data_IF_953944871062
#
_entry.id   IF_953944871062
#
_cell.length_a   1.000
_cell.length_b   1.000
_cell.length_c   1.000
_cell.angle_alpha   90.00
_cell.angle_beta   90.00
_cell.angle_gamma   90.00
#
_symmetry.space_group_name_H-M   'P 1'
#
loop_
_entity.id
_entity.type
_entity.pdbx_description
1 polymer ?
#
# COMPACT_ATOMS: atom_id res chain seq x y z
N UNK A 1 -1.21 -6.63 12.91
CA UNK A 1 -0.93 -5.43 12.25
C UNK A 1 -1.51 -4.35 12.27
N UNK A 2 -0.79 -3.34 12.40
CA UNK A 2 -1.44 -2.00 12.71
C UNK A 2 -1.61 -1.02 11.16
N UNK A 3 -2.90 -1.12 10.78
CA UNK A 3 -3.05 -0.67 9.32
C UNK A 3 -2.29 0.94 9.67
N UNK A 4 -1.52 1.71 10.04
CA UNK A 4 -0.91 2.83 10.47
C UNK A 4 0.21 2.85 9.88
N UNK A 5 0.73 1.31 10.45
CA UNK A 5 2.32 1.09 9.92
C UNK A 5 2.04 -0.19 8.77
N UNK A 6 1.34 -0.51 8.32
CA UNK A 6 1.40 -1.04 6.78
C UNK A 6 2.67 -1.31 5.89
N UNK A 7 2.37 0.34 4.95
CA UNK A 7 3.15 1.18 4.55
C UNK A 7 4.93 1.28 4.71
N UNK A 8 4.60 2.00 6.25
CA UNK A 8 5.91 2.20 6.63
C UNK A 8 6.69 1.10 7.29
N UNK A 9 6.29 -0.01 7.56
CA UNK A 9 7.12 -1.38 7.36
C UNK A 9 7.26 -1.39 6.78
N UNK A 10 6.38 -1.60 5.30
CA UNK A 10 7.23 -1.84 4.24
C UNK A 10 8.29 -1.31 3.36
N UNK A 11 8.16 0.12 3.50
CA UNK A 11 9.47 0.86 3.23
C UNK A 11 10.57 0.40 4.15
N UNK A 12 10.05 0.61 5.56
CA UNK A 12 11.97 0.03 6.51
C UNK A 12 11.85 -1.04 5.40
N UNK A 13 11.17 -1.70 5.39
CA UNK A 13 11.84 -3.30 4.98
C UNK A 13 12.85 -3.39 3.75
N UNK A 14 12.06 -2.89 2.78
CA UNK A 14 12.90 -2.55 1.12
C UNK A 14 14.09 -1.49 1.34
N UNK A 15 14.00 -0.93 2.26
CA UNK A 15 15.16 0.17 2.72
C UNK A 15 16.24 -0.69 3.29
N UNK A 16 16.32 -1.31 3.85
CA UNK A 16 17.06 -2.26 4.63
C UNK A 16 17.52 -3.49 3.62
N UNK A 17 16.90 -4.33 2.98
CA UNK A 17 17.13 -4.95 2.24
C UNK A 17 18.04 -4.54 1.06
N UNK A 18 18.22 -3.05 0.78
CA UNK A 18 18.83 -1.97 -0.13
C UNK A 18 19.90 -2.19 0.52
N UNK A 19 20.45 -2.41 1.74
CA UNK A 19 21.30 -1.91 2.88
C UNK A 19 21.55 -0.88 2.97
N UNK A 20 20.63 -0.21 3.18
CA UNK A 20 20.49 1.02 3.58
C UNK A 20 19.99 1.14 5.17
N UNK A 21 20.92 2.33 5.71
CA UNK A 21 20.61 3.11 7.10
C UNK A 21 19.34 3.95 6.61
N UNK A 22 18.76 4.58 7.72
CA UNK A 22 17.85 5.32 7.10
C UNK A 22 18.38 7.11 6.68
N UNK A 23 19.94 7.22 7.26
CA UNK A 23 20.45 8.47 7.52
C UNK A 23 21.24 8.32 6.29
N UNK A 24 21.95 6.96 5.48
CA UNK A 24 22.24 6.98 4.36
C UNK A 24 21.23 6.98 3.17
N UNK A 25 20.22 6.41 3.36
CA UNK A 25 18.30 6.81 2.35
C UNK A 25 17.97 7.92 2.03
N UNK A 26 18.38 8.83 3.08
CA UNK A 26 17.62 9.98 3.33
C UNK A 26 19.31 11.20 2.66
N UNK A 27 20.32 10.57 3.15
CA UNK A 27 21.71 11.52 2.04
C UNK A 27 21.50 11.36 0.68
N UNK A 28 21.60 10.03 0.23
CA UNK A 28 20.98 9.48 -1.10
C UNK A 28 20.20 9.92 -1.79
N UNK A 29 19.32 10.20 -1.38
CA UNK A 29 17.93 10.77 -2.68
C UNK A 29 17.25 11.99 -2.00
N UNK A 30 18.07 12.78 -1.40
CA UNK A 30 17.95 14.37 -0.32
C UNK A 30 16.61 14.08 0.06
N UNK A 31 15.98 13.43 0.75
CA UNK A 31 14.54 13.21 1.88
C UNK A 31 14.91 13.49 3.17
N UNK A 32 14.05 13.99 3.07
CA UNK A 32 14.03 14.58 5.16
C UNK A 32 13.94 13.51 6.10
N UNK A 33 14.75 12.99 7.15
CA UNK A 33 15.07 12.37 8.14
C UNK A 33 13.99 11.98 8.57
N UNK A 34 12.94 13.48 9.08
CA UNK A 34 12.31 13.18 10.05
C UNK A 34 11.04 12.53 9.55
N UNK A 35 10.97 13.24 8.00
CA UNK A 35 9.65 12.62 7.01
C UNK A 35 9.82 10.88 7.16
N UNK A 36 10.71 10.75 6.72
CA UNK A 36 11.30 8.87 6.93
C UNK A 36 10.90 8.70 7.92
N UNK A 37 11.38 9.01 9.43
CA UNK A 37 10.95 8.46 10.36
C UNK A 37 9.70 8.51 10.96
N UNK A 38 9.29 9.72 10.71
CA UNK A 38 7.45 9.41 11.23
C UNK A 38 6.91 8.69 10.73
N UNK A 39 6.94 8.48 8.93
CA UNK A 39 6.52 7.47 8.16
C UNK A 39 6.84 5.85 8.38
N UNK A 40 7.78 6.07 8.21
CA UNK A 40 8.34 4.16 8.66
C UNK A 40 7.19 3.89 10.33
N UNK A 41 7.23 4.56 11.32
CA UNK A 41 6.60 4.55 12.29
C UNK A 41 5.46 4.53 12.49
N UNK A 42 4.84 4.93 11.49
CA UNK A 42 2.98 5.15 10.88
C UNK A 42 2.57 6.82 12.17
N UNK A 43 3.40 7.45 12.28
CA UNK A 43 2.91 8.54 12.58
C UNK A 43 2.81 9.74 11.89
N UNK A 44 3.20 9.39 10.36
CA UNK A 44 2.95 10.16 9.39
C UNK A 44 2.18 9.36 8.45
N UNK A 45 1.12 9.72 7.98
CA UNK A 45 0.78 8.66 6.55
C UNK A 45 1.53 8.88 5.39
N UNK A 46 1.56 7.79 4.62
CA UNK A 46 2.17 8.29 3.09
C UNK A 46 2.09 9.53 2.30
N UNK A 47 2.81 9.86 1.56
CA UNK A 47 2.28 11.44 0.86
C UNK A 47 1.25 10.57 -0.08
N UNK A 48 0.36 11.85 -0.34
CA UNK A 48 -0.59 11.52 -1.55
C UNK A 48 -0.55 12.07 -2.72
N UNK A 49 0.71 12.48 -2.95
CA UNK A 49 1.05 13.01 -4.34
C UNK A 49 1.63 11.19 -5.23
N UNK A 50 1.21 10.57 -6.20
CA UNK A 50 1.27 9.50 -7.00
C UNK A 50 2.79 10.07 -7.38
N UNK A 51 3.49 10.85 -7.72
CA UNK A 51 4.68 11.09 -8.32
C UNK A 51 5.47 11.02 -7.03
N UNK A 52 5.20 11.61 -5.92
CA UNK A 52 6.16 11.32 -4.29
C UNK A 52 6.01 9.86 -4.16
N UNK A 53 4.97 8.93 -4.42
CA UNK A 53 5.41 7.39 -4.34
C UNK A 53 5.81 7.21 -5.18
N UNK A 54 5.96 7.45 -6.53
CA UNK A 54 6.51 6.85 -7.51
C UNK A 54 7.89 7.06 -7.55
N UNK A 55 8.57 8.23 -6.61
CA UNK A 55 10.08 8.76 -6.57
C UNK A 55 10.65 7.85 -5.30
N UNK A 56 9.51 7.29 -4.19
CA UNK A 56 10.01 6.41 -2.96
C UNK A 56 10.00 5.00 -3.68
N UNK A 57 9.22 4.48 -4.37
CA UNK A 57 9.11 3.33 -5.15
C UNK A 57 10.56 2.67 -5.98
N UNK A 58 10.73 4.04 -6.88
CA UNK A 58 12.29 3.86 -7.55
C UNK A 58 13.31 3.93 -6.83
N UNK A 59 13.21 4.88 -5.81
CA UNK A 59 14.67 4.54 -4.47
C UNK A 59 15.06 3.44 -4.00
N UNK A 60 13.37 3.14 -3.11
CA UNK A 60 13.66 2.00 -3.03
C UNK A 60 13.97 0.77 -3.55
N UNK A 61 13.70 0.78 -5.60
CA UNK A 61 14.72 -0.42 -6.18
C UNK A 61 13.23 -0.86 -6.57
N UNK A 62 12.35 -0.83 -6.26
CA UNK A 62 10.87 -1.43 -6.42
C UNK A 62 10.97 -1.42 -8.33
N UNK A 63 10.35 -2.28 -8.71
CA UNK A 63 10.59 -2.30 -10.52
C UNK A 63 8.95 -1.95 -10.59
N UNK A 64 8.80 -1.13 -11.63
CA UNK A 64 7.68 -0.59 -12.17
C UNK A 64 6.80 -1.42 -12.83
N UNK A 65 5.61 -1.73 -12.60
CA UNK A 65 4.40 -2.72 -12.78
C UNK A 65 4.78 -4.25 -11.83
N UNK A 66 5.60 -4.66 -11.21
CA UNK A 66 5.95 -5.65 -10.35
C UNK A 66 5.04 -5.80 -9.55
N UNK A 67 4.91 -7.15 -8.88
CA UNK A 67 3.91 -7.01 -7.84
C UNK A 67 4.43 -6.46 -6.58
N UNK A 68 5.57 -6.32 -6.30
CA UNK A 68 6.40 -5.09 -5.34
C UNK A 68 5.51 -3.89 -5.34
N UNK A 69 5.41 -3.38 -6.43
CA UNK A 69 5.29 -1.95 -7.21
C UNK A 69 3.49 -1.89 -6.63
N UNK A 70 2.96 -2.70 -6.91
CA UNK A 70 1.33 -2.71 -6.93
C UNK A 70 1.08 -2.82 -5.41
N UNK A 71 1.53 -3.69 -4.78
CA UNK A 71 1.75 -3.72 -3.01
C UNK A 71 2.12 -2.67 -2.42
N UNK A 72 3.38 -1.84 -2.96
CA UNK A 72 3.64 -0.47 -2.36
C UNK A 72 2.68 0.47 -2.23
N UNK A 73 1.90 0.41 -3.90
CA UNK A 73 0.33 1.30 -3.39
C UNK A 73 -0.78 1.29 -2.76
N UNK A 74 -0.97 -0.29 -2.67
CA UNK A 74 -2.18 -0.85 -2.00
C UNK A 74 -1.89 -0.59 -0.78
N UNK A 75 -0.75 -0.76 -0.08
CA UNK A 75 -0.28 -0.11 1.07
C UNK A 75 -0.82 1.22 1.85
N UNK A 76 0.29 2.00 0.92
CA UNK A 76 0.10 3.56 1.08
C UNK A 76 -1.48 3.79 0.97
N UNK A 77 -2.07 3.61 0.14
CA UNK A 77 -3.96 3.96 -0.17
C UNK A 77 -4.31 3.40 0.99
N UNK A 78 -4.02 2.38 1.76
CA UNK A 78 -4.79 1.72 2.74
C UNK A 78 -4.52 2.70 3.87
N UNK A 79 -3.52 2.73 4.35
CA UNK A 79 -3.06 3.74 5.28
C UNK A 79 -3.96 4.52 5.22
N UNK A 80 -3.99 5.43 4.10
CA UNK A 80 -5.03 6.74 4.39
C UNK A 80 -6.64 6.21 4.22
N UNK A 81 -6.97 5.04 3.96
CA UNK A 81 -8.32 4.22 3.76
C UNK A 81 -8.70 5.18 2.35
N UNK A 82 -7.71 4.85 1.57
CA UNK A 82 -8.03 4.95 0.10
C UNK A 82 -8.41 4.54 -0.66
N UNK A 83 -9.23 3.90 -1.79
CA UNK A 83 -9.33 2.93 -2.47
C UNK A 83 -7.88 3.14 -3.50
N UNK A 84 -7.51 2.74 -4.24
CA UNK A 84 -6.15 2.43 -5.47
C UNK A 84 -6.84 2.81 -6.11
N UNK A 85 -6.68 3.72 -7.46
CA UNK A 85 -6.72 4.52 -8.11
C UNK A 85 -6.94 3.71 -9.25
N UNK A 86 -6.72 2.52 -9.52
CA UNK A 86 -7.11 1.50 -10.30
C UNK A 86 -8.20 0.35 -10.33
N UNK A 87 -8.67 0.60 -9.26
CA UNK A 87 -9.99 0.51 -8.76
C UNK A 87 -11.33 1.33 -8.88
N UNK A 88 -10.53 2.69 -8.49
CA UNK A 88 -11.40 3.96 -8.71
C UNK A 88 -11.97 3.87 -10.37
N UNK A 89 -10.75 3.92 -11.17
CA UNK A 89 -10.96 4.21 -12.64
C UNK A 89 -11.98 2.82 -13.18
N UNK A 90 -12.06 1.81 -12.59
CA UNK A 90 -12.81 0.87 -13.49
C UNK A 90 -14.32 0.81 -12.85
N UNK A 91 -15.08 1.17 -13.53
CA UNK A 91 -16.55 1.58 -13.37
C UNK A 91 -17.30 -0.13 -13.26
N UNK A 92 -16.88 -1.21 -13.48
CA UNK A 92 -17.25 -2.70 -13.30
C UNK A 92 -17.29 -2.86 -11.70
N UNK A 93 -16.07 -2.63 -11.06
CA UNK A 93 -15.49 -2.76 -9.96
C UNK A 93 -15.98 -1.96 -9.21
N UNK A 94 -16.43 -0.95 -9.22
CA UNK A 94 -17.07 0.33 -8.45
C UNK A 94 -18.13 -0.02 -8.27
N UNK A 95 -18.90 -0.48 -9.41
CA UNK A 95 -20.31 -0.44 -9.32
C UNK A 95 -20.70 -2.29 -8.07
N UNK A 96 -19.55 -2.78 -8.24
CA UNK A 96 -19.46 -4.03 -7.52
C UNK A 96 -19.56 -4.13 -5.98
N UNK A 97 -18.72 -2.64 -5.55
CA UNK A 97 -18.41 -2.60 -4.37
C UNK A 97 -19.33 -2.17 -2.94
N UNK A 98 -20.90 -1.53 -3.65
CA UNK A 98 -21.74 -1.43 -2.46
C UNK A 98 -22.18 -3.08 -1.89
N UNK A 99 -22.17 -4.42 -3.13
CA UNK A 99 -22.76 -5.13 -2.68
C UNK A 99 -21.85 -6.26 -1.55
N UNK A 100 -20.13 -5.88 -2.09
CA UNK A 100 -19.04 -6.02 -1.35
C UNK A 100 -19.37 -5.82 -0.17
N UNK A 101 -19.59 -4.81 0.12
CA UNK A 101 -19.76 -3.57 1.47
C UNK A 101 -20.74 -4.15 2.45
N UNK A 102 -21.94 -4.55 1.96
CA UNK A 102 -23.32 -5.28 2.33
C UNK A 102 -22.95 -6.47 2.34
N UNK A 103 -22.47 -7.11 2.06
CA UNK A 103 -21.80 -8.13 2.44
C UNK A 103 -20.96 -8.85 3.43
N UNK A 104 -20.02 -7.69 3.75
CA UNK A 104 -18.71 -7.62 4.81
C UNK A 104 -19.88 -7.08 6.04
N UNK A 105 -21.01 -6.34 6.25
CA UNK A 105 -21.96 -5.84 7.19
C UNK A 105 -22.81 -7.26 7.69
N UNK A 106 -23.52 -7.60 6.86
CA UNK A 106 -24.80 -8.19 7.31
C UNK A 106 -24.30 -9.78 7.25
N UNK A 107 -23.12 -10.31 6.99
CA UNK A 107 -22.84 -11.73 7.77
C UNK A 107 -21.73 -11.74 8.26
N UNK A 108 -21.35 -12.84 8.98
CA UNK A 108 -20.19 -12.96 9.94
C UNK A 108 -18.87 -13.66 8.91
N UNK A 109 -18.82 -13.06 8.06
CA UNK A 109 -17.81 -13.89 6.97
C UNK A 109 -16.54 -14.59 7.28
N UNK A 110 -17.16 -16.06 7.67
CA UNK A 110 -15.63 -16.85 7.34
C UNK A 110 -14.59 -16.59 6.99
N UNK A 111 -13.42 -17.12 7.33
CA UNK A 111 -11.93 -16.83 6.66
C UNK A 111 -12.07 -17.80 5.50
N UNK A 112 -12.62 -18.54 5.61
CA UNK A 112 -13.37 -19.53 3.78
C UNK A 112 -14.05 -19.24 2.89
N UNK A 113 -14.88 -18.62 3.04
CA UNK A 113 -15.58 -17.63 2.52
C UNK A 113 -14.61 -16.27 1.69
N UNK A 114 -13.92 -15.54 2.41
CA UNK A 114 -13.24 -14.72 2.14
C UNK A 114 -12.18 -15.54 0.82
N UNK A 115 -11.38 -16.28 1.50
CA UNK A 115 -10.73 -16.87 0.74
C UNK A 115 -11.43 -17.39 -0.80
N UNK A 116 -12.05 -17.85 -0.92
CA UNK A 116 -13.14 -18.04 -1.94
C UNK A 116 -13.24 -17.22 -2.95
N UNK A 117 -13.70 -16.21 -1.90
CA UNK A 117 -13.99 -15.16 -2.59
C UNK A 117 -12.79 -14.05 -3.57
N UNK A 118 -11.70 -14.56 -3.06
CA UNK A 118 -9.97 -13.80 -3.49
C UNK A 118 -9.69 -14.51 -4.87
N UNK A 119 -10.01 -15.69 -4.65
CA UNK A 119 -9.55 -17.18 -5.94
C UNK A 119 -10.53 -16.89 -6.78
N UNK A 120 -11.82 -16.55 -6.35
CA UNK A 120 -13.05 -16.07 -7.80
C UNK A 120 -12.70 -15.02 -7.97
N UNK A 121 -12.11 -13.69 -7.62
CA UNK A 121 -11.56 -12.80 -8.32
C UNK A 121 -10.75 -12.96 -9.14
N UNK A 122 -9.46 -13.39 -9.29
CA UNK A 122 -8.13 -14.15 -9.72
C UNK A 122 -8.52 -14.65 -11.26
N UNK A 123 -10.23 -14.88 -10.90
CA UNK A 123 -10.51 -16.05 -12.05
C UNK A 123 -11.56 -15.21 -13.39
N UNK A 124 -11.38 -13.47 -13.19
CA UNK A 124 -12.02 -12.99 -13.62
C UNK A 124 -11.06 -11.78 -14.58
#
# INVERSE_FOLDING_TARGET
MNPKTLFGDFFKEKRIEKGFTLRMFCKKFSFDPGNISKMERGLMNPPGSREKLEKYALCLGIEKGSDGWFEFFDRAATCKGEIPTEILENDELMKSLPLIFRTFRSKKISKTVVADLIERIKEL
#
